data_IF_463055134103
#
_entry.id   IF_463055134103
#
_cell.length_a   1.000
_cell.length_b   1.000
_cell.length_c   1.000
_cell.angle_alpha   90.00
_cell.angle_beta   90.00
_cell.angle_gamma   90.00
#
_symmetry.space_group_name_H-M   'P 1'
#
loop_
_entity.id
_entity.type
_entity.pdbx_description
1 polymer ?
#
# COMPACT_ATOMS: atom_id res chain seq x y z
N UNK A 1 31.79 -9.10 -33.86
CA UNK A 1 30.83 -8.16 -34.50
C UNK A 1 29.77 -7.54 -34.04
N UNK A 2 29.53 -6.34 -33.85
CA UNK A 2 28.62 -5.76 -32.94
C UNK A 2 26.92 -6.24 -32.75
N UNK A 3 26.68 -6.50 -32.14
CA UNK A 3 25.21 -6.68 -32.31
C UNK A 3 24.18 -5.11 -32.50
N UNK A 4 23.37 -5.12 -33.90
CA UNK A 4 22.74 -4.15 -33.87
C UNK A 4 22.14 -3.96 -32.50
N UNK A 5 21.55 -2.20 -32.63
CA UNK A 5 21.10 -1.67 -31.58
C UNK A 5 19.35 -2.38 -31.50
N UNK A 6 19.15 -2.60 -30.39
CA UNK A 6 17.61 -2.79 -29.70
C UNK A 6 16.46 -1.88 -30.64
N UNK A 7 15.87 -2.00 -30.94
CA UNK A 7 14.56 -1.10 -31.63
C UNK A 7 13.39 -1.64 -30.84
N UNK A 8 12.67 -1.07 -29.80
CA UNK A 8 11.50 -1.84 -29.44
C UNK A 8 10.26 -2.12 -30.32
N UNK A 9 9.00 -2.71 -29.91
CA UNK A 9 7.90 -2.99 -30.64
C UNK A 9 7.21 -1.92 -30.69
N UNK A 10 7.00 -1.25 -31.69
CA UNK A 10 5.39 -0.59 -31.52
C UNK A 10 4.30 -1.17 -31.38
N UNK A 11 3.98 -0.64 -30.16
CA UNK A 11 2.13 -1.05 -29.30
C UNK A 11 1.37 -0.91 -30.25
N UNK A 12 0.35 -1.14 -30.29
CA UNK A 12 -1.03 -0.89 -30.22
C UNK A 12 -1.79 -0.24 -29.88
N UNK A 13 -2.51 0.86 -30.50
CA UNK A 13 -2.94 2.26 -29.27
C UNK A 13 -4.55 1.17 -28.70
N UNK A 14 -5.20 0.30 -29.44
CA UNK A 14 -6.05 -0.34 -28.88
C UNK A 14 -5.66 -1.21 -27.84
N UNK A 15 -4.74 -2.18 -27.57
CA UNK A 15 -4.08 -2.76 -26.76
C UNK A 15 -3.31 -2.30 -25.11
N UNK A 16 -3.05 -1.00 -25.42
CA UNK A 16 -3.03 0.04 -24.80
C UNK A 16 -4.20 0.69 -23.99
N UNK A 17 -5.19 0.86 -24.69
CA UNK A 17 -6.66 1.22 -23.78
C UNK A 17 -7.19 0.44 -23.24
N UNK A 18 -7.06 -1.08 -23.84
CA UNK A 18 -7.14 -2.20 -23.07
C UNK A 18 -6.96 -1.99 -21.92
N UNK A 19 -5.48 -1.97 -21.72
CA UNK A 19 -5.02 -2.40 -20.50
C UNK A 19 -4.69 -1.51 -19.88
N UNK A 20 -5.04 -0.37 -19.67
CA UNK A 20 -4.92 1.11 -18.90
C UNK A 20 -7.01 0.73 -18.40
N UNK A 21 -7.55 0.23 -18.79
CA UNK A 21 -9.06 0.27 -18.81
C UNK A 21 -9.12 -1.25 -17.55
N UNK A 22 -8.54 -1.98 -17.71
CA UNK A 22 -7.92 -3.33 -17.00
C UNK A 22 -7.75 -3.24 -15.84
N UNK A 23 -6.36 -2.35 -16.23
CA UNK A 23 -5.76 -1.73 -14.44
C UNK A 23 -6.54 -0.43 -13.52
N UNK A 24 -7.42 0.31 -14.05
CA UNK A 24 -8.35 0.56 -13.45
C UNK A 24 -9.21 0.15 -12.59
N UNK A 25 -9.75 -0.98 -13.73
CA UNK A 25 -10.70 -2.10 -13.12
C UNK A 25 -9.92 -2.62 -11.73
N UNK A 26 -8.82 -3.28 -11.85
CA UNK A 26 -8.41 -3.89 -10.80
C UNK A 26 -7.44 -3.11 -9.72
N UNK A 27 -7.57 -1.70 -9.35
CA UNK A 27 -7.40 -0.70 -8.84
C UNK A 27 -8.93 -0.76 -7.66
N UNK A 28 -9.62 -0.40 -9.12
CA UNK A 28 -11.48 -0.18 -8.63
C UNK A 28 -11.45 -1.34 -7.44
N UNK A 29 -11.34 -2.86 -7.80
CA UNK A 29 -11.50 -3.86 -7.36
C UNK A 29 -10.61 -3.85 -6.06
N UNK A 30 -9.46 -3.55 -6.58
CA UNK A 30 -8.41 -4.19 -4.57
C UNK A 30 -9.09 -2.90 -3.70
N UNK A 31 -9.51 -1.60 -4.18
CA UNK A 31 -9.43 -0.83 -3.31
C UNK A 31 -10.85 -1.03 -2.66
N UNK A 32 -11.54 -1.36 -3.44
CA UNK A 32 -13.40 -1.92 -2.61
C UNK A 32 -13.79 -2.82 -2.19
N UNK A 33 -12.90 -4.23 -2.63
CA UNK A 33 -12.89 -5.41 -2.19
C UNK A 33 -13.40 -5.39 -0.68
N UNK A 34 -11.90 -5.19 -0.04
CA UNK A 34 -12.04 -5.07 1.21
C UNK A 34 -12.91 -4.12 1.90
N UNK A 35 -13.41 -3.61 1.38
CA UNK A 35 -14.50 -2.37 2.14
C UNK A 35 -16.31 -3.36 2.09
N UNK A 36 -16.71 -3.75 0.96
CA UNK A 36 -17.36 -4.74 0.46
C UNK A 36 -17.70 -6.19 1.53
N UNK A 37 -16.26 -6.45 2.01
CA UNK A 37 -15.64 -8.25 3.01
C UNK A 37 -15.71 -7.71 4.29
N UNK A 38 -16.11 -5.90 4.25
CA UNK A 38 -15.63 -5.78 5.96
C UNK A 38 -14.51 -5.83 6.75
N UNK A 39 -13.46 -6.56 5.99
CA UNK A 39 -12.12 -6.58 5.98
C UNK A 39 -10.97 -5.34 5.63
N UNK A 40 -11.83 -3.82 5.94
CA UNK A 40 -11.73 -2.23 5.71
C UNK A 40 -11.88 -1.95 7.32
N UNK A 41 -11.21 -1.37 8.29
CA UNK A 41 -11.42 -1.05 9.21
C UNK A 41 -10.99 -1.57 10.55
N UNK A 42 -10.28 -0.40 11.48
CA UNK A 42 -10.04 -1.46 12.61
C UNK A 42 -11.39 -2.08 13.10
N UNK A 43 -11.15 -2.50 14.43
CA UNK A 43 -12.50 -3.07 14.99
C UNK A 43 -12.71 -1.95 16.28
N UNK A 44 -13.93 -2.37 16.30
CA UNK A 44 -14.28 -1.10 17.03
C UNK A 44 -15.06 -1.98 18.11
N UNK A 45 -14.90 -1.07 19.51
CA UNK A 45 -15.38 -1.83 20.88
C UNK A 45 -16.43 -1.05 21.33
N UNK A 46 -18.06 -1.16 21.34
CA UNK A 46 -19.07 -0.38 21.67
C UNK A 46 -19.21 -0.75 23.14
N UNK A 47 -18.98 0.26 23.43
CA UNK A 47 -19.14 0.12 25.44
C UNK A 47 -20.74 0.90 25.71
N UNK A 48 -21.64 -0.23 26.11
CA UNK A 48 -22.94 0.53 26.59
C UNK A 48 -23.24 1.03 27.80
N UNK A 49 -24.09 1.82 28.20
CA UNK A 49 -24.12 2.85 29.46
C UNK A 49 -25.83 2.74 29.67
N UNK A 50 -26.15 2.10 30.29
CA UNK A 50 -27.84 1.79 30.53
C UNK A 50 -28.31 3.05 31.52
N UNK A 51 -27.12 4.20 31.89
CA UNK A 51 -27.61 5.37 32.80
C UNK A 51 -26.21 6.20 32.61
N UNK A 52 -26.62 6.97 31.32
CA UNK A 52 -25.13 7.86 31.17
C UNK A 52 -25.40 9.30 31.48
N UNK A 53 -24.08 9.58 33.03
CA UNK A 53 -24.01 10.19 33.45
C UNK A 53 -22.39 10.84 32.95
N UNK A 54 -22.23 12.16 33.31
CA UNK A 54 -20.70 12.54 32.81
C UNK A 54 -19.84 12.05 33.38
N UNK A 55 -19.66 11.62 34.35
CA UNK A 55 -19.11 11.18 35.48
C UNK A 55 -19.11 9.47 34.99
N UNK A 56 -20.38 8.19 34.94
CA UNK A 56 -20.45 7.65 34.23
C UNK A 56 -19.26 7.24 32.64
N UNK A 57 -19.30 8.36 32.20
CA UNK A 57 -18.46 8.27 30.58
C UNK A 57 -17.18 9.33 30.83
N UNK A 58 -16.65 8.99 31.98
CA UNK A 58 -14.91 9.52 32.43
C UNK A 58 -15.16 10.49 31.88
N UNK A 59 -16.21 12.09 32.25
CA UNK A 59 -15.72 12.84 31.56
C UNK A 59 -15.74 13.87 32.97
N UNK A 60 -14.75 14.59 32.99
CA UNK A 60 -14.86 15.91 34.04
C UNK A 60 -15.36 17.09 34.04
N UNK A 61 -15.72 18.22 34.87
CA UNK A 61 -16.73 19.19 34.52
C UNK A 61 -15.94 20.12 33.74
N UNK A 62 -14.60 20.15 33.14
CA UNK A 62 -14.53 20.68 32.17
C UNK A 62 -15.10 20.22 30.82
N UNK A 63 -14.78 18.56 30.71
CA UNK A 63 -14.80 18.69 29.45
C UNK A 63 -16.33 17.98 28.95
N UNK A 64 -17.19 17.65 30.01
CA UNK A 64 -18.71 17.85 29.70
C UNK A 64 -19.10 19.02 29.51
N UNK A 65 -18.70 20.55 30.08
CA UNK A 65 -18.81 21.48 29.78
C UNK A 65 -18.33 22.01 28.22
N UNK A 66 -17.67 21.11 27.75
CA UNK A 66 -17.58 21.06 26.14
C UNK A 66 -18.34 20.34 25.26
N UNK A 67 -18.96 19.20 25.68
CA UNK A 67 -19.92 18.57 25.74
C UNK A 67 -21.11 19.23 24.99
N UNK A 68 -21.23 20.24 26.17
CA UNK A 68 -22.29 21.00 26.21
C UNK A 68 -22.42 21.78 25.84
N UNK A 69 -21.25 22.93 25.25
CA UNK A 69 -21.25 24.02 23.73
C UNK A 69 -21.95 23.58 22.89
N UNK A 70 -22.01 22.04 22.61
CA UNK A 70 -21.73 21.18 21.53
C UNK A 70 -23.27 20.87 21.29
N UNK A 71 -23.92 21.08 22.06
CA UNK A 71 -25.11 20.74 22.53
C UNK A 71 -25.52 19.19 22.93
N UNK A 72 -24.76 18.26 23.39
CA UNK A 72 -24.26 17.05 23.57
C UNK A 72 -25.33 16.84 25.26
N UNK A 73 -26.08 16.35 25.50
CA UNK A 73 -26.03 15.68 26.42
C UNK A 73 -25.52 14.36 27.12
N UNK A 74 -25.69 13.77 28.52
CA UNK A 74 -24.85 12.75 28.49
C UNK A 74 -25.15 11.50 27.42
N UNK A 75 -26.69 11.43 27.25
CA UNK A 75 -27.18 10.29 26.17
C UNK A 75 -26.67 10.20 25.03
N UNK A 76 -26.48 11.49 24.47
CA UNK A 76 -25.99 11.75 23.11
C UNK A 76 -24.63 11.36 22.89
N UNK A 77 -23.70 12.15 23.99
CA UNK A 77 -22.33 12.09 24.18
C UNK A 77 -21.87 10.25 24.35
N UNK A 78 -22.92 9.02 25.07
CA UNK A 78 -22.63 8.37 25.43
C UNK A 78 -22.91 7.13 23.92
N UNK A 79 -23.38 7.51 23.18
CA UNK A 79 -23.26 6.52 21.68
C UNK A 79 -21.89 6.96 20.75
N UNK A 80 -21.29 8.15 21.43
CA UNK A 80 -20.36 8.60 20.11
C UNK A 80 -18.76 8.38 21.41
N UNK A 81 -19.07 8.60 22.52
CA UNK A 81 -17.99 8.20 23.47
C UNK A 81 -17.55 6.43 23.62
N UNK A 82 -19.01 6.03 23.84
CA UNK A 82 -18.89 4.50 23.41
C UNK A 82 -17.96 4.04 22.25
N UNK A 83 -18.54 4.64 21.33
CA UNK A 83 -18.07 3.69 20.05
C UNK A 83 -16.48 4.12 19.83
N UNK A 84 -15.30 3.19 20.77
CA UNK A 84 -14.04 3.32 19.86
C UNK A 84 -13.49 2.53 19.24
N UNK A 85 -12.12 3.20 18.95
CA UNK A 85 -11.41 1.87 18.49
C UNK A 85 -10.98 1.15 19.00
N UNK A 86 -10.80 -0.27 18.67
CA UNK A 86 -10.02 -1.66 19.23
C UNK A 86 -8.24 -1.19 19.35
N UNK A 87 -7.59 -0.59 20.38
CA UNK A 87 -6.27 -0.47 20.19
C UNK A 87 -5.52 -1.70 20.64
N UNK A 88 -6.30 -2.83 20.79
CA UNK A 88 -5.16 -4.44 21.27
C UNK A 88 -4.56 -4.86 20.43
N UNK A 89 -3.42 -5.44 20.79
CA UNK A 89 -2.40 -5.24 20.00
C UNK A 89 -2.61 -7.19 19.52
N UNK A 90 -2.55 -7.17 18.15
CA UNK A 90 -2.78 -8.23 17.37
C UNK A 90 -1.26 -8.84 16.67
N UNK A 91 -0.80 -9.72 18.31
CA UNK A 91 0.38 -10.51 17.91
C UNK A 91 0.68 -11.37 16.44
N UNK A 92 -1.14 -12.08 16.39
CA UNK A 92 -1.01 -12.95 15.15
C UNK A 92 -1.39 -11.78 13.85
N UNK A 93 -1.90 -10.78 13.70
CA UNK A 93 -1.61 -10.27 12.90
C UNK A 93 -0.48 -9.98 12.43
N UNK A 94 0.66 -9.63 13.64
CA UNK A 94 2.29 -8.89 13.48
C UNK A 94 2.84 -10.20 12.90
N UNK A 95 2.54 -11.53 13.38
CA UNK A 95 3.47 -12.41 12.45
C UNK A 95 2.86 -12.93 11.43
N UNK A 96 1.54 -12.58 11.01
CA UNK A 96 1.06 -13.11 9.72
C UNK A 96 1.63 -11.48 8.72
N UNK A 97 1.76 -10.76 9.06
CA UNK A 97 2.59 -9.56 8.33
C UNK A 97 4.03 -10.09 7.97
N UNK A 98 4.69 -10.50 8.93
CA UNK A 98 6.25 -10.57 9.32
C UNK A 98 6.59 -11.91 7.96
N UNK A 99 5.49 -13.10 8.44
CA UNK A 99 5.28 -13.96 7.16
C UNK A 99 4.88 -13.69 5.50
N UNK A 100 4.07 -12.47 5.36
CA UNK A 100 4.20 -12.26 4.57
C UNK A 100 4.92 -11.47 3.38
N UNK A 101 5.63 -10.68 4.43
CA UNK A 101 6.77 -9.72 3.89
C UNK A 101 7.97 -10.72 3.61
N UNK A 102 8.46 -11.10 4.25
CA UNK A 102 9.73 -12.75 4.47
C UNK A 102 9.62 -13.81 3.08
N UNK A 103 7.97 -14.16 3.22
CA UNK A 103 7.82 -14.90 1.94
C UNK A 103 7.76 -14.35 0.89
N UNK A 104 7.53 -12.85 0.34
CA UNK A 104 7.63 -12.07 -0.84
C UNK A 104 8.99 -12.10 -0.84
N UNK A 105 9.94 -12.09 -0.11
CA UNK A 105 10.88 -11.70 -0.38
C UNK A 105 11.65 -13.06 -0.75
N UNK A 106 11.80 -13.69 -0.02
CA UNK A 106 11.99 -15.10 0.03
C UNK A 106 11.94 -16.10 -1.72
N UNK A 107 10.93 -15.44 -2.35
CA UNK A 107 10.10 -16.35 -3.47
C UNK A 107 10.80 -15.44 -4.88
N UNK A 108 10.43 -13.93 -4.56
CA UNK A 108 11.61 -12.63 -4.90
C UNK A 108 12.83 -13.23 -5.32
N UNK A 109 13.93 -13.53 -4.47
CA UNK A 109 14.80 -13.38 -4.70
C UNK A 109 15.39 -14.63 -5.68
N UNK A 110 14.46 -15.83 -4.95
CA UNK A 110 14.74 -17.30 -5.46
C UNK A 110 14.34 -17.44 -6.82
N UNK A 111 13.39 -16.68 -7.34
CA UNK A 111 12.89 -16.60 -8.88
C UNK A 111 13.90 -15.60 -9.38
N UNK A 112 14.18 -14.22 -9.03
CA UNK A 112 15.33 -13.48 -9.68
C UNK A 112 16.54 -13.95 -10.10
N UNK A 113 17.21 -14.94 -9.41
CA UNK A 113 18.24 -15.80 -9.66
C UNK A 113 18.96 -15.69 -11.23
N UNK A 114 17.72 -16.41 -11.92
CA UNK A 114 17.53 -16.64 -13.61
C UNK A 114 18.02 -15.46 -14.32
N UNK A 115 17.27 -14.41 -14.08
CA UNK A 115 16.98 -13.31 -15.05
C UNK A 115 17.90 -12.35 -14.48
N UNK A 116 18.99 -12.09 -13.48
CA UNK A 116 19.79 -11.33 -13.06
C UNK A 116 21.04 -11.83 -13.50
N UNK A 117 21.28 -13.48 -13.74
CA UNK A 117 22.32 -13.85 -14.51
C UNK A 117 22.43 -13.97 -16.11
N UNK A 118 21.15 -13.70 -16.27
CA UNK A 118 21.05 -13.80 -18.19
C UNK A 118 21.40 -12.15 -18.47
N UNK A 119 20.91 -11.27 -17.72
CA UNK A 119 21.00 -9.85 -17.58
C UNK A 119 22.97 -9.58 -17.52
N UNK A 120 23.22 -10.34 -16.76
CA UNK A 120 24.66 -10.15 -16.65
C UNK A 120 25.39 -10.73 -17.38
N UNK A 121 25.10 -12.25 -18.31
CA UNK A 121 25.47 -12.74 -19.09
C UNK A 121 25.78 -12.00 -20.55
N UNK A 122 24.25 -11.32 -21.18
CA UNK A 122 24.65 -10.52 -22.01
C UNK A 122 24.81 -9.05 -21.66
N UNK A 123 25.42 -8.08 -20.62
CA UNK A 123 25.86 -7.41 -20.60
C UNK A 123 27.39 -7.08 -20.28
N UNK A 124 28.04 -8.49 -19.87
CA UNK A 124 29.19 -8.63 -19.21
C UNK A 124 29.73 -9.88 -19.91
N UNK A 125 28.98 -10.69 -20.53
CA UNK A 125 30.13 -12.33 -20.87
C UNK A 125 30.58 -11.43 -22.29
N UNK A 126 30.20 -10.73 -23.21
CA UNK A 126 30.94 -10.23 -24.11
C UNK A 126 32.02 -9.60 -24.05
N UNK A 127 33.10 -9.91 -22.59
CA UNK A 127 34.28 -8.95 -22.30
C UNK A 127 35.36 -8.72 -23.67
N UNK A 128 35.51 -9.01 -24.32
CA UNK A 128 36.60 -8.84 -25.49
C UNK A 128 36.27 -7.96 -26.61
N UNK A 129 35.49 -6.81 -26.55
CA UNK A 129 35.53 -5.37 -27.09
C UNK A 129 36.45 -4.14 -26.62
N UNK A 130 37.54 -3.48 -27.66
CA UNK A 130 38.39 -2.69 -26.97
C UNK A 130 37.60 -1.03 -26.51
N UNK A 131 38.19 -0.33 -25.56
CA UNK A 131 37.99 0.92 -24.70
C UNK A 131 37.57 1.71 -25.89
N UNK A 132 36.05 1.80 -26.43
CA UNK A 132 36.27 3.54 -27.54
C UNK A 132 36.74 4.39 -26.35
N UNK A 133 37.52 4.91 -27.04
CA UNK A 133 37.70 6.35 -26.37
C UNK A 133 36.21 7.46 -26.83
N UNK A 134 35.91 8.08 -25.52
CA UNK A 134 35.03 9.39 -25.79
C UNK A 134 34.85 10.34 -26.63
N UNK A 135 34.58 10.00 -27.45
CA UNK A 135 34.66 10.83 -28.74
C UNK A 135 33.47 12.18 -28.26
N UNK A 136 33.96 12.98 -27.91
CA UNK A 136 33.23 14.53 -27.13
C UNK A 136 32.73 15.21 -28.64
N UNK A 137 31.43 14.87 -28.82
CA UNK A 137 30.72 15.48 -29.73
C UNK A 137 30.95 16.83 -29.38
N UNK A 138 31.82 17.47 -30.46
CA UNK A 138 31.92 19.04 -30.89
C UNK A 138 30.93 19.68 -31.43
N UNK A 139 29.75 19.82 -31.46
CA UNK A 139 28.61 20.77 -32.39
C UNK A 139 29.46 21.82 -33.06
N UNK A 140 28.96 21.54 -34.67
CA UNK A 140 29.21 21.96 -35.67
C UNK A 140 28.03 23.43 -35.17
N UNK A 141 28.50 24.47 -35.64
CA UNK A 141 28.42 25.68 -35.72
C UNK A 141 27.31 25.69 -36.61
#
# INVERSE_FOLDING_TARGET
MSKPPYEPPAQSVFGQVVDAFLVLALVLVTLYLPLLLGLAGGGVDVKTFDAPTWEALGQNAAMAEQWTKLGFDPAKAAEIIGKRFDYAFSWGALIATIVVIVGYFAFMLRWSDKEYRDVIAERFADGDGPAEPIRRQVPND
#
